data_IF_779308165868
#
_entry.id   IF_779308165868
#
_cell.length_a   1.000
_cell.length_b   1.000
_cell.length_c   1.000
_cell.angle_alpha   90.00
_cell.angle_beta   90.00
_cell.angle_gamma   90.00
#
_symmetry.space_group_name_H-M   'P 1'
#
loop_
_entity.id
_entity.type
_entity.pdbx_description
1 polymer ?
#
# COMPACT_ATOMS: atom_id res chain seq x y z
N UNK A 1 3.08 13.01 -27.01
CA UNK A 1 4.62 13.28 -27.34
C UNK A 1 5.39 12.27 -26.30
N UNK A 2 5.97 11.72 -25.97
CA UNK A 2 6.09 11.22 -25.21
C UNK A 2 8.18 11.25 -25.04
N UNK A 3 8.09 12.07 -24.35
CA UNK A 3 9.51 13.26 -24.00
C UNK A 3 10.40 12.02 -23.08
N UNK A 4 11.52 11.50 -24.13
CA UNK A 4 12.91 11.00 -23.86
C UNK A 4 13.78 11.66 -23.44
N UNK A 5 14.36 10.81 -22.28
CA UNK A 5 15.87 11.82 -21.27
C UNK A 5 16.40 10.84 -21.59
N UNK A 6 18.32 11.04 -21.72
CA UNK A 6 19.72 9.92 -21.71
C UNK A 6 20.07 10.52 -20.33
N UNK A 7 20.23 9.66 -19.55
CA UNK A 7 21.32 9.82 -18.22
C UNK A 7 22.14 8.53 -18.58
N UNK A 8 23.55 8.64 -18.60
CA UNK A 8 24.71 7.72 -18.62
C UNK A 8 24.73 6.42 -19.89
N UNK A 9 23.92 6.88 -20.82
CA UNK A 9 23.40 6.27 -22.20
C UNK A 9 22.46 5.78 -21.98
N UNK A 10 21.58 5.74 -21.37
CA UNK A 10 20.88 4.84 -21.11
C UNK A 10 19.28 5.52 -21.44
N UNK A 11 18.86 5.55 -22.25
CA UNK A 11 17.28 6.33 -22.77
C UNK A 11 16.15 5.86 -21.29
N UNK A 12 15.78 7.13 -20.64
CA UNK A 12 14.40 6.88 -19.95
C UNK A 12 13.43 8.16 -20.39
N UNK A 13 12.01 7.23 -20.17
CA UNK A 13 10.95 7.93 -20.68
C UNK A 13 10.54 8.97 -19.46
N UNK A 14 10.01 10.03 -20.08
CA UNK A 14 9.40 10.81 -18.63
C UNK A 14 8.22 10.17 -18.20
N UNK A 15 8.09 10.38 -17.05
CA UNK A 15 6.59 9.84 -16.21
C UNK A 15 6.08 10.84 -16.36
N UNK A 16 5.46 11.21 -17.28
CA UNK A 16 4.11 12.52 -17.17
C UNK A 16 3.39 12.55 -16.04
N UNK A 17 3.09 13.58 -15.31
CA UNK A 17 2.28 13.34 -13.81
C UNK A 17 2.11 12.66 -13.29
N UNK A 18 3.34 11.82 -13.37
CA UNK A 18 3.92 11.02 -11.88
C UNK A 18 2.79 9.51 -12.21
N UNK A 19 2.36 9.04 -13.75
CA UNK A 19 1.84 8.03 -14.05
C UNK A 19 2.16 7.24 -14.96
N UNK A 20 2.68 6.23 -14.22
CA UNK A 20 3.60 5.00 -15.16
C UNK A 20 2.40 4.27 -15.46
N UNK A 21 1.86 4.12 -16.75
CA UNK A 21 0.91 3.57 -17.26
C UNK A 21 1.95 1.91 -17.46
N UNK A 22 3.35 1.68 -17.75
CA UNK A 22 3.81 0.18 -17.82
C UNK A 22 3.74 -0.63 -16.22
N UNK A 23 3.81 0.43 -15.33
CA UNK A 23 3.74 -0.11 -14.07
C UNK A 23 2.40 -0.52 -13.30
N UNK A 24 1.50 0.32 -14.16
CA UNK A 24 -0.02 0.56 -13.08
C UNK A 24 0.34 1.13 -12.24
N UNK A 25 0.74 1.89 -12.21
CA UNK A 25 1.15 3.06 -10.40
C UNK A 25 1.40 4.20 -10.78
N UNK A 26 0.93 5.39 -9.87
CA UNK A 26 0.66 6.84 -9.54
C UNK A 26 1.74 6.77 -8.77
N UNK A 27 2.76 7.87 -8.74
CA UNK A 27 4.18 8.33 -8.33
C UNK A 27 3.52 9.56 -7.51
N UNK A 28 3.34 10.10 -6.19
CA UNK A 28 3.44 11.47 -5.57
C UNK A 28 4.61 11.49 -4.53
N UNK A 29 4.51 12.55 -4.86
CA UNK A 29 5.65 13.25 -3.56
C UNK A 29 4.82 13.24 -2.24
N UNK A 30 4.90 12.50 -0.78
CA UNK A 30 4.58 13.14 0.27
C UNK A 30 5.36 13.54 1.03
N UNK A 31 5.70 14.68 1.02
CA UNK A 31 6.41 15.49 2.27
C UNK A 31 8.42 15.25 1.43
N UNK A 32 8.90 14.15 2.29
CA UNK A 32 10.02 13.63 2.04
C UNK A 32 10.58 12.44 1.30
N UNK A 33 9.39 11.29 1.07
CA UNK A 33 8.84 10.36 0.75
C UNK A 33 8.08 10.29 -0.86
N UNK A 34 8.56 9.05 -1.56
CA UNK A 34 7.29 9.03 -2.44
C UNK A 34 6.77 7.94 -2.36
N UNK A 35 5.21 8.29 -2.72
CA UNK A 35 3.89 7.59 -1.88
C UNK A 35 4.10 6.65 -3.74
N UNK A 36 4.02 5.37 -3.29
CA UNK A 36 3.38 4.88 -4.66
C UNK A 36 2.16 4.32 -4.73
N UNK A 37 1.32 4.59 -5.85
CA UNK A 37 -0.24 4.26 -5.64
C UNK A 37 -0.80 3.11 -6.92
N UNK A 38 -1.59 2.26 -6.69
CA UNK A 38 -1.94 1.44 -7.87
C UNK A 38 -3.23 2.00 -8.55
N UNK A 39 -2.83 2.04 -10.11
CA UNK A 39 -3.67 3.06 -10.76
C UNK A 39 -4.88 2.14 -10.38
N UNK A 40 -4.96 0.64 -10.84
CA UNK A 40 -6.92 0.33 -10.73
C UNK A 40 -7.21 0.00 -9.20
N UNK A 41 -6.50 0.30 -7.76
CA UNK A 41 -7.46 0.30 -6.75
C UNK A 41 -7.53 1.95 -5.82
N UNK A 42 -6.14 2.22 -6.53
CA UNK A 42 -5.75 3.94 -5.64
C UNK A 42 -5.73 3.67 -4.61
N UNK A 43 -5.10 2.43 -4.31
CA UNK A 43 -4.69 2.25 -3.17
C UNK A 43 -3.05 2.18 -2.85
N UNK A 44 -2.25 2.87 -1.97
CA UNK A 44 -1.51 2.94 -1.83
C UNK A 44 -0.02 1.79 -1.76
N UNK A 45 1.04 1.86 -2.01
CA UNK A 45 1.17 0.15 -2.04
C UNK A 45 2.08 0.35 -0.66
N UNK A 46 2.11 0.02 -0.12
CA UNK A 46 2.70 0.13 1.51
C UNK A 46 4.14 -0.38 1.15
N UNK A 47 5.08 0.50 2.14
CA UNK A 47 6.36 -0.20 2.18
C UNK A 47 6.57 -1.77 3.26
N UNK A 48 7.80 -2.58 3.10
CA UNK A 48 7.25 -3.59 3.90
C UNK A 48 6.94 -3.24 5.08
N UNK A 49 7.38 -2.51 5.93
CA UNK A 49 7.59 -2.08 7.22
C UNK A 49 6.07 -1.66 7.10
N UNK A 50 5.67 -0.76 6.56
CA UNK A 50 4.31 -0.06 6.69
C UNK A 50 3.11 -1.29 6.66
N UNK A 51 3.05 -1.98 5.92
CA UNK A 51 2.77 -3.67 5.64
C UNK A 51 3.02 -4.38 6.84
N UNK A 52 4.05 -4.16 7.62
CA UNK A 52 4.00 -5.36 8.67
C UNK A 52 2.99 -4.15 10.23
N UNK A 53 3.42 -3.82 10.07
CA UNK A 53 2.63 -2.73 11.50
C UNK A 53 0.88 -2.63 10.96
N UNK A 54 0.54 -2.60 9.66
CA UNK A 54 -0.80 -2.73 9.25
C UNK A 54 -1.13 -3.97 10.09
N UNK A 55 -0.24 -5.15 9.42
CA UNK A 55 -0.92 -6.62 9.87
C UNK A 55 -0.93 -6.81 11.85
N UNK A 56 0.05 -6.06 12.28
CA UNK A 56 0.29 -5.86 13.75
C UNK A 56 -0.77 -5.50 14.27
N UNK A 57 -1.62 -4.36 13.53
CA UNK A 57 -2.64 -3.49 13.75
C UNK A 57 -4.18 -4.32 13.86
N UNK A 58 -3.99 -4.95 12.40
CA UNK A 58 -5.44 -5.95 11.97
C UNK A 58 -5.06 -7.11 13.37
N UNK A 59 -4.19 -7.51 13.60
CA UNK A 59 -4.16 -8.99 14.70
C UNK A 59 -4.49 -8.62 16.07
N UNK A 60 -4.29 -7.17 16.74
CA UNK A 60 -4.71 -6.59 17.76
C UNK A 60 -5.78 -6.59 17.70
N UNK A 61 -6.52 -5.91 16.58
CA UNK A 61 -7.71 -5.91 16.64
C UNK A 61 -8.55 -6.98 16.90
N UNK A 62 -8.20 -7.71 15.90
CA UNK A 62 -8.53 -9.28 15.79
C UNK A 62 -8.71 -9.96 17.61
N UNK A 63 -7.98 -9.65 18.23
CA UNK A 63 -7.28 -10.26 19.57
C UNK A 63 -8.69 -9.26 20.67
N UNK A 64 -8.44 -8.29 20.36
CA UNK A 64 -9.31 -7.29 21.24
C UNK A 64 -11.15 -8.06 20.86
N UNK A 65 -11.02 -8.26 19.35
CA UNK A 65 -12.77 -8.48 18.99
C UNK A 65 -12.85 -10.06 19.86
N UNK A 66 -12.04 -10.83 19.98
CA UNK A 66 -11.73 -12.01 20.38
C UNK A 66 -12.05 -12.35 21.78
N UNK A 67 -11.66 -11.00 22.71
CA UNK A 67 -11.70 -10.71 24.27
C UNK A 67 -12.72 -10.52 23.96
N UNK A 68 -13.36 -9.37 23.15
CA UNK A 68 -14.75 -8.69 23.43
C UNK A 68 -15.99 -9.62 23.63
N UNK A 69 -15.99 -10.52 22.59
CA UNK A 69 -17.01 -11.87 22.16
C UNK A 69 -17.48 -12.88 23.45
N UNK A 70 -15.26 -13.11 24.02
CA UNK A 70 -15.68 -13.65 25.40
C UNK A 70 -16.01 -12.94 26.25
N UNK A 71 -16.32 -11.67 26.70
CA UNK A 71 -16.73 -10.71 27.51
C UNK A 71 -18.06 -10.90 27.62
N UNK A 72 -18.69 -10.83 26.43
CA UNK A 72 -20.25 -11.04 26.00
C UNK A 72 -20.85 -12.64 26.00
N UNK A 73 -19.96 -13.59 26.14
CA UNK A 73 -20.57 -14.83 26.66
C UNK A 73 -20.81 -15.22 25.21
N UNK A 74 -19.80 -15.07 24.42
CA UNK A 74 -20.14 -15.72 22.93
C UNK A 74 -18.47 -16.52 23.11
N UNK A 75 -18.80 -17.90 22.31
CA UNK A 75 -17.35 -18.39 22.30
C UNK A 75 -16.61 -18.35 20.64
N UNK A 76 -15.89 -17.22 20.16
CA UNK A 76 -15.53 -17.32 19.04
C UNK A 76 -15.02 -18.11 18.33
N UNK A 77 -14.54 -19.26 19.14
CA UNK A 77 -13.82 -20.93 18.47
C UNK A 77 -15.19 -21.63 18.14
N UNK A 78 -16.40 -20.97 18.27
CA UNK A 78 -17.41 -21.83 17.54
C UNK A 78 -18.01 -21.23 16.49
N UNK A 79 -17.22 -20.14 15.82
CA UNK A 79 -18.11 -19.49 14.95
C UNK A 79 -17.42 -20.19 13.21
N UNK A 80 -16.08 -21.07 13.67
CA UNK A 80 -15.49 -21.16 12.23
C UNK A 80 -16.15 -23.07 11.44
#
# INVERSE_FOLDING_TARGET
MITTIKIDGKTYQLIADGISQTLRLRVAVERELLGFYRLDTVEKLLTPTELAEQLQQERQQADKLTEYLRSQGVDPDSLS
#
